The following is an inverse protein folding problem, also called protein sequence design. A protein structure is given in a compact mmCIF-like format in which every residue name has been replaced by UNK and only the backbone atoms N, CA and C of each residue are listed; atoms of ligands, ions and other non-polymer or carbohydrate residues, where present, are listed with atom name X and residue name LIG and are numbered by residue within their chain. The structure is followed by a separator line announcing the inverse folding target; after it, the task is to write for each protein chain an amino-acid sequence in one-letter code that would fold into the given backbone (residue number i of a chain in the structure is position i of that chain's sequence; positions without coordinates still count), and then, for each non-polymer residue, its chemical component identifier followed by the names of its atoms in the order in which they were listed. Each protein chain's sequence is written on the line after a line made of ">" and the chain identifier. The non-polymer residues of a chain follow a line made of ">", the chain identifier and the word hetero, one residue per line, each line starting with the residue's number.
data_IF_641060491024
#
_entry.id   IF_641060491024
#
_cell.length_a   1.000
_cell.length_b   1.000
_cell.length_c   1.000
_cell.angle_alpha   90.00
_cell.angle_beta   90.00
_cell.angle_gamma   90.00
#
_symmetry.space_group_name_H-M   'P 1'
#
loop_
_entity.id
_entity.type
_entity.pdbx_description
1 polymer ?
#
# COMPACT_ATOMS: atom_id res chain seq x y z
N UNK A 1 2.49 -28.28 -10.54
CA UNK A 1 3.29 -27.68 -9.59
C UNK A 1 2.93 -25.64 -9.64
N UNK A 2 2.98 -25.57 -8.58
CA UNK A 2 2.68 -24.08 -8.05
C UNK A 2 3.45 -23.05 -8.82
N UNK A 3 2.76 -22.62 -9.82
CA UNK A 3 3.94 -21.12 -10.48
C UNK A 3 4.04 -20.25 -9.19
N UNK A 4 5.57 -19.81 -9.16
CA UNK A 4 5.84 -18.46 -7.97
C UNK A 4 4.71 -17.50 -8.60
N UNK A 5 4.44 -16.97 -7.60
CA UNK A 5 3.34 -15.48 -8.00
C UNK A 5 4.25 -14.35 -8.79
N UNK A 6 3.59 -13.92 -9.10
CA UNK A 6 4.78 -12.40 -9.51
C UNK A 6 4.86 -11.50 -8.91
N UNK A 7 6.19 -11.46 -8.73
CA UNK A 7 6.93 -10.21 -8.04
C UNK A 7 6.04 -9.36 -7.57
N UNK A 8 5.50 -9.15 -8.71
CA UNK A 8 5.04 -7.51 -8.99
C UNK A 8 3.87 -7.41 -8.15
N UNK A 9 2.79 -8.63 -8.42
CA UNK A 9 1.41 -8.59 -8.08
C UNK A 9 1.98 -8.69 -6.54
N UNK A 10 2.87 -9.67 -6.32
CA UNK A 10 3.65 -10.12 -4.52
C UNK A 10 3.54 -8.19 -4.21
N UNK A 11 4.13 -7.50 -4.26
CA UNK A 11 4.43 -6.41 -3.92
C UNK A 11 3.47 -5.73 -3.83
N UNK A 12 2.18 -5.03 -4.69
CA UNK A 12 1.07 -4.56 -4.42
C UNK A 12 0.51 -4.99 -3.53
N UNK A 13 0.22 -6.10 -3.47
CA UNK A 13 -0.52 -7.07 -2.45
C UNK A 13 0.00 -6.65 -1.00
N UNK A 14 1.40 -7.40 -1.18
CA UNK A 14 2.61 -6.67 0.43
C UNK A 14 2.34 -5.03 0.64
N UNK A 15 1.66 -4.23 0.25
CA UNK A 15 1.66 -3.25 0.41
C UNK A 15 0.02 -2.51 0.98
N UNK A 16 -0.56 -2.85 -0.18
CA UNK A 16 -2.11 -2.91 0.11
C UNK A 16 -2.99 -3.56 1.31
N UNK A 17 -2.42 -4.72 0.59
CA UNK A 17 -2.83 -6.05 1.96
C UNK A 17 -1.87 -6.28 2.93
N UNK A 18 -1.12 -6.01 3.95
CA UNK A 18 0.03 -6.49 4.56
C UNK A 18 -0.66 -7.40 5.86
N UNK A 19 -1.73 -7.08 6.10
CA UNK A 19 -2.49 -7.80 6.87
C UNK A 19 -3.13 -9.54 6.30
N UNK A 20 -3.19 -9.72 5.18
CA UNK A 20 -3.81 -11.25 4.65
C UNK A 20 -2.55 -12.38 4.43
N UNK A 21 -1.24 -11.53 4.91
CA UNK A 21 -0.06 -12.78 4.48
C UNK A 21 0.18 -13.36 5.50
N UNK A 22 -0.14 -13.77 6.68
CA UNK A 22 0.53 -14.57 7.94
C UNK A 22 1.67 -15.37 6.94
N UNK A 23 2.99 -15.21 8.12
CA UNK A 23 4.04 -16.02 7.86
C UNK A 23 3.61 -17.28 7.80
N UNK A 24 3.10 -18.15 9.28
CA UNK A 24 2.40 -19.27 8.94
C UNK A 24 1.61 -19.63 8.00
N UNK A 25 1.35 -19.45 7.18
CA UNK A 25 0.33 -19.47 6.20
C UNK A 25 1.26 -19.83 4.88
N UNK A 26 1.96 -18.62 4.64
CA UNK A 26 2.71 -18.26 3.37
C UNK A 26 4.45 -18.79 3.53
N UNK A 27 4.55 -19.70 4.16
CA UNK A 27 5.80 -19.87 4.71
C UNK A 27 6.94 -20.06 3.69
N UNK A 28 6.66 -20.83 1.84
CA UNK A 28 7.18 -21.30 0.89
C UNK A 28 7.85 -19.46 0.33
N UNK A 29 6.58 -18.34 0.57
CA UNK A 29 6.75 -17.21 0.71
C UNK A 29 7.99 -16.58 1.21
N UNK A 30 8.42 -16.69 2.42
CA UNK A 30 9.21 -16.67 3.17
C UNK A 30 11.02 -16.93 3.12
N UNK A 31 10.73 -17.96 2.17
CA UNK A 31 11.79 -18.78 2.12
C UNK A 31 12.22 -18.95 0.64
N UNK A 32 11.72 -17.90 -0.19
CA UNK A 32 12.36 -17.22 -1.76
C UNK A 32 12.99 -15.94 -1.22
N UNK A 33 14.77 -15.76 -1.70
CA UNK A 33 15.03 -14.87 -1.62
C UNK A 33 14.54 -13.39 -2.68
N UNK A 34 14.03 -14.06 -3.23
CA UNK A 34 13.65 -12.78 -4.08
C UNK A 34 12.48 -12.18 -3.69
N UNK A 35 11.33 -12.84 -3.12
CA UNK A 35 10.54 -12.57 -2.11
C UNK A 35 11.03 -11.65 -1.11
N UNK A 36 12.10 -11.93 -0.17
CA UNK A 36 12.78 -11.12 0.72
C UNK A 36 12.89 -9.97 0.12
N UNK A 37 13.33 -9.53 -1.15
CA UNK A 37 13.66 -8.34 -1.38
C UNK A 37 12.28 -7.51 -1.74
N UNK A 38 11.43 -8.47 -1.75
CA UNK A 38 9.82 -7.65 -2.40
C UNK A 38 9.44 -7.25 -1.25
N UNK A 39 9.53 -8.02 -0.21
CA UNK A 39 9.02 -7.66 1.45
C UNK A 39 9.42 -6.15 2.08
N UNK A 40 10.60 -6.18 1.30
CA UNK A 40 11.64 -5.32 2.10
C UNK A 40 11.17 -3.89 1.55
N UNK A 41 11.13 -4.02 0.13
CA UNK A 41 10.68 -2.97 -1.00
C UNK A 41 9.54 -2.48 -0.29
N UNK A 42 8.44 -3.93 -0.65
CA UNK A 42 6.83 -3.22 0.43
C UNK A 42 6.82 -2.50 1.15
N UNK A 43 7.86 -3.19 2.70
CA UNK A 43 8.03 -2.16 3.53
C UNK A 43 8.28 -0.38 3.74
N UNK A 44 9.58 -0.43 2.68
CA UNK A 44 10.01 0.67 2.39
C UNK A 44 8.69 1.65 1.90
N UNK A 45 7.94 1.23 0.55
CA UNK A 45 6.71 1.78 -0.11
C UNK A 45 5.91 2.00 1.06
N UNK A 46 5.27 1.36 1.81
CA UNK A 46 4.66 1.31 3.04
C UNK A 46 5.21 2.43 4.15
N UNK A 47 6.25 2.37 4.58
CA UNK A 47 6.94 3.58 4.98
C UNK A 47 6.83 4.95 4.71
N UNK A 48 6.77 5.40 3.24
CA UNK A 48 6.82 6.33 2.59
C UNK A 48 5.03 6.92 2.43
N UNK A 49 4.19 5.73 2.09
CA UNK A 49 2.65 6.05 2.42
C UNK A 49 2.13 6.59 3.95
N UNK A 50 2.90 5.74 4.68
CA UNK A 50 2.45 6.14 6.36
C UNK A 50 2.75 7.46 6.61
N UNK A 51 4.09 8.28 5.93
CA UNK A 51 4.38 9.80 6.18
C UNK A 51 4.27 10.71 5.36
N UNK A 52 3.42 9.88 4.01
CA UNK A 52 2.40 11.00 2.97
C UNK A 52 0.89 10.82 3.38
N UNK A 53 0.72 9.85 4.18
CA UNK A 53 -1.29 9.90 4.57
C UNK A 53 -0.98 9.66 5.54
N UNK A 54 -0.42 10.82 6.43
CA UNK A 54 -0.59 10.92 7.87
C UNK A 54 -1.70 11.34 8.32
N UNK A 55 -2.57 10.93 9.54
CA UNK A 55 -3.52 11.80 9.75
C UNK A 55 -3.86 13.16 10.16
N UNK A 56 -2.72 13.18 11.24
CA UNK A 56 -2.21 14.38 11.43
C UNK A 56 -1.54 15.26 10.26
N UNK A 57 -2.33 16.00 9.82
CA UNK A 57 -1.62 17.24 8.30
C UNK A 57 -0.42 17.60 9.01
N UNK A 58 0.00 18.02 10.09
CA UNK A 58 1.39 18.94 10.82
C UNK A 58 2.71 17.63 10.66
N UNK A 59 2.23 16.54 10.72
CA UNK A 59 2.80 15.21 10.78
C UNK A 59 2.77 14.91 8.83
N UNK A 60 2.23 15.16 7.87
CA UNK A 60 1.83 15.03 6.82
C UNK A 60 3.32 15.00 6.00
N UNK A 61 3.59 14.56 5.16
CA UNK A 61 4.85 14.99 4.67
C UNK A 61 4.06 15.19 3.27
N UNK A 62 5.18 16.50 2.72
CA UNK A 62 4.65 17.28 1.69
C UNK A 62 5.84 16.34 0.15
N UNK A 63 5.26 16.61 -0.53
CA UNK A 63 6.22 16.30 -2.31
C UNK A 63 6.78 17.32 -2.61
N UNK A 64 7.51 17.37 -2.85
CA UNK A 64 8.75 18.18 -3.47
C UNK A 64 9.04 18.13 -4.59
N UNK A 65 9.27 17.23 -5.57
CA UNK A 65 9.15 16.63 -6.86
C UNK A 65 8.99 15.19 -6.60
N UNK A 66 8.52 15.17 -8.11
CA UNK A 66 8.46 13.88 -8.71
C UNK A 66 9.34 13.81 -10.00
N UNK A 67 9.92 13.39 -9.96
CA UNK A 67 11.08 13.18 -11.40
C UNK A 67 10.66 11.89 -12.06
N UNK A 68 9.91 12.01 -12.79
CA UNK A 68 9.67 10.79 -14.03
C UNK A 68 11.12 10.70 -15.18
N UNK A 69 12.26 10.24 -14.70
CA UNK A 69 13.62 10.68 -15.43
C UNK A 69 13.91 9.83 -16.07
N UNK A 70 13.39 8.88 -16.47
CA UNK A 70 13.93 7.30 -17.34
C UNK A 70 12.99 6.88 -18.62
N UNK A 71 13.64 7.21 -19.18
CA UNK A 71 13.03 5.88 -20.15
C UNK A 71 12.72 4.58 -19.89
N UNK A 72 13.95 4.30 -18.58
CA UNK A 72 13.66 3.11 -17.79
C UNK A 72 12.67 2.65 -16.83
N UNK A 73 11.81 3.45 -16.86
CA UNK A 73 10.55 3.36 -16.07
C UNK A 73 10.76 3.78 -14.60
N UNK A 74 12.10 4.14 -13.79
CA UNK A 74 11.96 4.53 -12.58
C UNK A 74 11.61 6.10 -12.73
N UNK A 75 10.94 6.44 -11.43
CA UNK A 75 10.60 7.94 -10.75
C UNK A 75 11.43 8.00 -9.57
N UNK A 76 11.83 9.64 -9.51
CA UNK A 76 12.30 9.61 -8.25
C UNK A 76 11.44 10.52 -7.23
N UNK A 77 11.42 9.94 -6.34
CA UNK A 77 10.03 10.55 -5.39
C UNK A 77 11.16 11.79 -4.12
N UNK A 78 11.02 13.08 -4.47
CA UNK A 78 11.22 13.61 -3.29
C UNK A 78 9.99 14.44 -2.09
N UNK A 79 10.31 13.86 -1.10
CA UNK A 79 9.42 14.57 0.06
C UNK A 79 10.09 15.09 0.73
N UNK A 80 9.40 15.83 2.17
CA UNK A 80 9.72 16.23 3.49
C UNK A 80 8.28 16.50 4.46
N UNK A 81 8.80 15.38 5.05
CA UNK A 81 8.36 15.74 6.41
C UNK A 81 8.68 17.06 7.37
N UNK A 82 8.53 18.57 7.24
CA UNK A 82 8.57 19.05 8.33
C UNK A 82 8.61 19.12 9.85
N UNK A 83 8.13 18.19 10.54
CA UNK A 83 7.50 18.09 11.64
C UNK A 83 8.78 17.32 11.95
N UNK A 84 9.18 16.70 11.44
CA UNK A 84 10.52 15.62 11.95
C UNK A 84 11.99 16.14 10.95
N UNK A 85 12.11 17.18 10.82
CA UNK A 85 13.09 17.85 9.94
C UNK A 85 13.41 17.13 8.85
N UNK A 86 13.08 16.08 7.86
CA UNK A 86 13.33 15.19 7.40
C UNK A 86 12.67 15.30 5.82
N UNK A 87 14.00 15.21 5.12
CA UNK A 87 14.11 15.25 3.29
C UNK A 87 14.48 14.31 3.42
N UNK A 88 13.68 13.15 2.52
CA UNK A 88 14.04 11.99 1.86
C UNK A 88 14.05 11.85 -0.03
N UNK A 89 14.98 11.47 -0.58
CA UNK A 89 14.65 11.26 -1.79
C UNK A 89 14.42 9.40 -2.19
N UNK A 90 14.04 9.26 -2.92
CA UNK A 90 13.62 7.84 -3.14
C UNK A 90 13.59 7.30 -4.86
N UNK A 91 14.52 6.53 -5.50
CA UNK A 91 13.92 6.25 -6.37
C UNK A 91 12.84 4.52 -6.44
N UNK A 92 11.96 4.81 -7.68
CA UNK A 92 10.92 4.04 -7.42
C UNK A 92 10.40 3.69 -8.97
N UNK A 93 10.01 2.77 -9.09
CA UNK A 93 9.42 1.81 -10.24
C UNK A 93 8.25 2.76 -10.43
N UNK A 94 7.49 2.76 -11.69
CA UNK A 94 6.82 3.40 -12.54
C UNK A 94 5.17 2.50 -11.26
N UNK A 95 5.44 1.49 -11.15
CA UNK A 95 4.78 0.49 -10.15
C UNK A 95 4.16 0.97 -9.12
N UNK A 96 5.16 0.88 -8.29
CA UNK A 96 5.19 1.81 -6.66
C UNK A 96 5.39 3.26 -6.82
N UNK A 97 5.67 4.37 -7.37
CA UNK A 97 4.92 5.49 -7.48
C UNK A 97 3.26 4.97 -8.04
N UNK A 98 2.56 4.69 -8.41
CA UNK A 98 1.41 4.12 -8.70
C UNK A 98 0.43 3.14 -7.65
N UNK A 99 1.23 2.88 -6.89
CA UNK A 99 1.33 1.82 -5.64
C UNK A 99 0.90 3.19 -4.54
N UNK A 100 1.60 4.03 -4.34
CA UNK A 100 1.91 5.27 -3.46
C UNK A 100 0.63 6.50 -3.71
N UNK A 101 0.60 6.61 -5.11
CA UNK A 101 -0.74 7.75 -5.38
C UNK A 101 -1.74 6.98 -5.49
N UNK A 102 -2.28 5.69 -5.37
CA UNK A 102 -3.41 4.73 -4.79
C UNK A 102 -3.39 4.92 -3.57
N UNK A 103 -2.47 4.22 -2.99
CA UNK A 103 -2.70 4.43 -1.13
C UNK A 103 -3.09 5.69 -0.39
N UNK A 104 -2.29 6.61 -0.84
CA UNK A 104 -2.33 7.79 -0.61
C UNK A 104 -3.94 8.86 -0.62
N UNK A 105 -4.25 8.78 -2.08
CA UNK A 105 -5.55 9.04 -2.50
C UNK A 105 -6.72 8.57 -1.73
N UNK A 106 -6.42 6.78 -1.25
CA UNK A 106 -7.25 6.24 -0.21
C UNK A 106 -7.42 6.30 0.86
N UNK A 107 -6.67 7.03 1.32
CA UNK A 107 -6.13 7.48 2.97
C UNK A 107 -7.10 8.68 2.96
N UNK A 108 -6.16 9.78 2.77
CA UNK A 108 -6.42 11.43 2.65
C UNK A 108 -7.24 12.03 1.61
N UNK A 109 -7.72 11.59 0.44
CA UNK A 109 -8.10 12.29 -0.69
C UNK A 109 -7.12 12.66 -1.45
N UNK A 110 -6.92 13.83 -2.36
CA UNK A 110 -5.74 14.01 -3.26
C UNK A 110 -5.08 14.65 -3.03
N UNK A 111 -4.15 14.08 -2.74
CA UNK A 111 -3.27 15.34 -2.54
C UNK A 111 -2.46 16.06 -2.85
N UNK A 112 -1.45 16.85 -2.47
CA UNK A 112 -1.36 17.87 -3.48
C UNK A 112 -0.07 17.53 -4.28
N UNK A 113 0.25 17.24 -5.86
CA UNK A 113 1.31 16.57 -6.51
C UNK A 113 1.37 14.66 -6.62
N UNK A 114 0.01 14.43 -6.12
CA UNK A 114 0.25 12.78 -6.00
C UNK A 114 -1.14 12.65 -6.86
N UNK A 115 -1.57 13.32 -8.15
CA UNK A 115 -3.24 12.85 -8.99
C UNK A 115 -2.67 11.01 -8.96
N UNK A 116 -3.91 10.53 -8.63
CA UNK A 116 -4.26 9.45 -9.47
C UNK A 116 -4.62 9.25 -10.76
N UNK A 117 -3.68 9.49 -11.80
CA UNK A 117 -4.87 9.39 -13.23
C UNK A 117 -5.16 8.23 -13.32
N UNK A 118 -6.03 8.36 -14.44
CA UNK A 118 -6.65 7.30 -14.79
C UNK A 118 -5.88 5.98 -15.13
N UNK A 119 -4.64 5.62 -15.60
CA UNK A 119 -3.86 4.73 -15.58
C UNK A 119 -3.33 4.45 -14.24
N UNK A 120 -3.16 4.90 -13.32
CA UNK A 120 -2.90 4.36 -12.16
C UNK A 120 -3.49 3.19 -11.69
N UNK A 121 -5.14 3.19 -11.56
CA UNK A 121 -5.38 1.98 -10.86
C UNK A 121 -5.54 0.87 -11.96
N UNK A 122 -5.66 1.06 -13.16
CA UNK A 122 -5.27 0.34 -14.28
C UNK A 122 -4.15 -0.39 -14.53
N UNK A 123 -2.97 0.12 -14.50
CA UNK A 123 -1.38 -0.59 -13.50
C UNK A 123 -1.46 -1.46 -12.90
N UNK A 124 -2.01 -1.15 -11.71
CA UNK A 124 -2.37 -1.93 -10.46
C UNK A 124 -2.87 -3.24 -10.49
N UNK A 125 -4.42 -2.64 -11.29
CA UNK A 125 -5.26 -4.07 -11.49
C UNK A 125 -4.36 -4.89 -12.53
N UNK A 126 -3.92 -4.27 -12.78
CA UNK A 126 -3.01 -5.49 -14.37
C UNK A 126 -1.28 -6.24 -13.16
N UNK A 127 -1.01 -5.92 -13.04
CA UNK A 127 -0.35 -6.53 -11.46
C UNK A 127 -1.26 -7.32 -11.03
N UNK A 128 -1.83 -7.08 -10.90
CA UNK A 128 -2.62 -7.74 -9.53
C UNK A 128 -3.22 -9.31 -10.21
N UNK A 129 -3.35 -9.25 -11.39
CA UNK A 129 -3.66 -10.42 -12.35
C UNK A 129 -2.73 -11.62 -12.42
N UNK A 130 -1.23 -11.28 -12.12
CA UNK A 130 -0.44 -12.01 -11.23
C UNK A 130 -0.17 -12.28 -10.53
N UNK A 131 -1.10 -12.40 -9.64
CA UNK A 131 -1.57 -12.99 -8.09
C UNK A 131 -2.49 -14.40 -8.29
N UNK A 132 -1.33 -15.47 -7.92
CA UNK A 132 -1.75 -16.86 -7.74
C UNK A 132 -2.61 -17.00 -6.85
N UNK A 133 -3.55 -17.30 -7.42
CA UNK A 133 -5.64 -17.50 -6.30
C UNK A 133 -5.78 -17.27 -5.33
N UNK A 134 -4.90 -18.45 -4.42
CA UNK A 134 -4.79 -18.58 -3.32
C UNK A 134 -4.17 -17.44 -2.20
N UNK A 135 -3.43 -16.94 -2.88
CA UNK A 135 -2.99 -15.17 -2.75
C UNK A 135 -3.89 -14.07 -2.92
N UNK A 136 -4.87 -14.54 -3.84
CA UNK A 136 -6.25 -13.47 -3.96
C UNK A 136 -7.26 -13.96 -3.08
N UNK A 137 -7.41 -15.17 -2.80
CA UNK A 137 -8.36 -15.31 -2.08
C UNK A 137 -8.34 -14.93 -0.86
N UNK A 138 -7.19 -14.88 0.10
CA UNK A 138 -6.38 -14.50 1.22
C UNK A 138 -6.17 -13.07 1.74
N UNK A 139 -5.72 -12.00 0.44
CA UNK A 139 -6.65 -10.87 0.12
C UNK A 139 -7.84 -10.38 0.64
N UNK A 140 -8.32 -11.05 -0.29
CA UNK A 140 -10.34 -11.09 -0.48
C UNK A 140 -10.88 -11.20 1.26
N UNK A 141 -10.17 -11.85 1.86
CA UNK A 141 -10.55 -12.41 3.11
C UNK A 141 -10.41 -11.46 4.26
N UNK A 142 -8.91 -10.85 4.05
CA UNK A 142 -8.33 -9.86 4.96
C UNK A 142 -9.17 -8.77 4.71
N UNK A 143 -9.73 -8.33 3.85
CA UNK A 143 -10.12 -6.97 3.35
C UNK A 143 -11.73 -7.45 3.88
N UNK A 144 -12.11 -8.38 4.53
CA UNK A 144 -13.84 -8.84 4.67
C UNK A 144 -13.37 -8.59 6.11
N UNK A 145 -12.62 -8.88 6.64
CA UNK A 145 -12.34 -9.12 8.61
C UNK A 145 -12.10 -7.39 8.47
N UNK A 146 -11.13 -6.70 7.92
CA UNK A 146 -11.27 -5.48 8.39
C UNK A 146 -12.47 -4.30 7.75
N UNK A 147 -13.49 -4.80 7.44
CA UNK A 147 -14.56 -4.48 6.80
C UNK A 147 -15.83 -4.20 8.31
N UNK A 148 -15.28 -5.46 8.67
CA UNK A 148 -16.50 -6.01 9.70
C UNK A 148 -15.70 -5.38 11.36
N UNK A 149 -14.49 -5.39 11.74
CA UNK A 149 -13.95 -4.92 12.93
C UNK A 149 -14.17 -3.32 13.01
N UNK A 150 -14.69 -3.05 11.98
CA UNK A 150 -15.13 -1.10 12.34
C UNK A 150 -16.83 -0.99 12.93
N UNK A 151 -17.41 -1.99 13.07
CA UNK A 151 -18.68 -2.03 13.76
C UNK A 151 -18.50 -2.25 14.99
N UNK A 152 -18.34 -0.82 15.62
CA UNK A 152 -18.27 -0.46 17.15
C UNK A 152 -19.43 -1.00 17.56
N UNK A 153 -19.47 -2.14 18.30
CA UNK A 153 -20.96 -2.98 18.97
C UNK A 153 -21.24 -1.60 20.37
N UNK A 154 -20.00 -0.45 20.44
CA UNK A 154 -20.91 0.07 21.86
C UNK A 154 -22.15 1.29 21.39
N UNK A 155 -22.70 0.81 20.15
CA UNK A 155 -23.64 1.68 19.82
C UNK A 155 -24.96 1.53 19.78
N UNK A 156 -25.00 0.06 19.92
CA UNK A 156 -26.32 -0.61 19.99
C UNK A 156 -26.89 -0.89 21.72
N UNK A 157 -25.74 -0.05 22.77
CA UNK A 157 -26.43 -0.31 24.03
C UNK A 157 -27.05 1.16 24.55
N UNK A 158 -27.09 1.78 24.26
CA UNK A 158 -27.95 3.21 24.28
C UNK A 158 -29.67 2.97 24.40
N UNK A 159 -30.40 2.22 24.44
CA UNK A 159 -31.44 1.86 24.25
C UNK A 159 -31.90 2.71 26.08
N UNK A 160 -32.82 3.87 25.93
CA UNK A 160 -33.20 4.24 27.26
C UNK A 160 -34.37 3.51 27.69
N UNK A 161 -34.20 2.66 28.99
CA UNK A 161 -35.23 2.03 29.59
C UNK A 161 -35.80 2.33 30.51
N UNK A 162 -37.37 3.05 29.40
CA UNK A 162 -38.53 3.40 30.11
C UNK A 162 -39.03 2.49 31.20
N UNK A 163 -39.25 3.62 32.58
CA UNK A 163 -39.62 3.14 33.49
C UNK A 163 -41.15 2.52 33.57
#
# INVERSE_FOLDING_TARGET
>A
MIQPPDLDALLVALVLCPGAYSRNRFFALFANPEASAVRRRAALVRSIVAELAHADPLRRGRIVSIDDSDDTGNGLLTYVVSSLGLRRSTSLSSLELSIIQYAVARRVGIAEGLDAGDGTRERIETALRGLSPEMADSARSALEDALFDDVDESVLNDAPREE
#
